data_IF_350594744188
#
_entry.id   IF_350594744188
#
_cell.length_a   1.000
_cell.length_b   1.000
_cell.length_c   1.000
_cell.angle_alpha   90.00
_cell.angle_beta   90.00
_cell.angle_gamma   90.00
#
_symmetry.space_group_name_H-M   'P 1'
#
loop_
_entity.id
_entity.type
_entity.pdbx_description
1 polymer ?
#
# COMPACT_ATOMS: atom_id res chain seq x y z
N UNK A 1 3.57 0.49 -6.47
CA UNK A 1 3.14 0.15 -5.27
C UNK A 1 2.36 -1.26 -5.54
N UNK A 2 3.28 -2.42 -4.99
CA UNK A 2 3.16 -3.74 -5.34
C UNK A 2 1.69 -4.21 -4.81
N UNK A 3 0.99 -3.52 -4.33
CA UNK A 3 -0.78 -3.75 -4.42
C UNK A 3 -0.53 -4.87 -2.20
N UNK A 4 0.47 -5.26 -2.07
CA UNK A 4 0.35 -5.31 -0.92
C UNK A 4 0.42 -4.10 0.57
N UNK A 5 -0.41 -4.54 1.44
CA UNK A 5 0.11 -3.81 2.63
C UNK A 5 1.42 -3.56 2.92
N UNK A 6 1.61 -2.14 3.47
CA UNK A 6 3.01 -1.69 5.00
C UNK A 6 2.42 -2.10 5.26
N UNK A 7 3.52 -3.23 6.26
CA UNK A 7 3.51 -3.23 7.78
C UNK A 7 4.48 -3.44 8.38
N UNK A 8 4.45 -2.89 9.71
CA UNK A 8 5.53 -2.36 10.62
C UNK A 8 5.59 -2.71 11.58
N UNK A 9 6.80 -2.94 12.25
CA UNK A 9 6.37 -2.97 14.15
C UNK A 9 7.75 -2.36 14.71
N UNK A 10 7.53 -1.26 16.13
CA UNK A 10 8.48 -1.00 16.01
C UNK A 10 8.65 -0.53 17.58
N UNK A 11 9.39 0.09 17.98
CA UNK A 11 9.39 0.31 19.84
C UNK A 11 9.59 -0.46 20.53
N UNK A 12 10.88 -0.07 21.80
CA UNK A 12 11.94 -1.00 22.68
C UNK A 12 10.64 -1.27 23.99
N UNK A 13 10.19 -0.20 24.18
CA UNK A 13 9.15 -0.95 25.66
C UNK A 13 8.01 -1.13 25.44
N UNK A 14 7.22 -0.75 24.37
CA UNK A 14 5.70 -0.92 23.77
C UNK A 14 5.89 -1.19 22.63
N UNK A 15 5.91 -2.01 21.83
CA UNK A 15 5.66 -2.43 20.32
C UNK A 15 4.53 -2.41 19.86
N UNK A 16 4.87 -1.21 19.04
CA UNK A 16 3.71 -0.53 18.16
C UNK A 16 3.76 -1.06 16.47
N UNK A 17 2.40 -1.83 16.28
CA UNK A 17 2.01 -1.61 15.11
C UNK A 17 2.07 -0.89 14.37
N UNK A 18 2.22 -1.30 12.43
CA UNK A 18 1.76 0.17 11.75
C UNK A 18 1.16 -0.96 10.58
N UNK A 19 0.39 -0.47 10.03
CA UNK A 19 -0.11 -0.88 8.89
C UNK A 19 -1.28 -0.34 7.77
N UNK A 20 -0.72 0.04 6.84
CA UNK A 20 -0.96 0.87 5.56
C UNK A 20 -1.23 0.26 4.16
N UNK A 21 -1.44 1.12 3.26
CA UNK A 21 -1.49 0.85 1.61
C UNK A 21 -2.64 -0.59 1.25
N UNK A 22 -3.85 -0.69 1.59
CA UNK A 22 -4.78 -1.41 1.53
C UNK A 22 -4.96 -1.40 -0.02
N UNK A 23 -4.79 -0.14 -0.62
CA UNK A 23 -5.45 -0.49 -2.12
C UNK A 23 -6.41 -0.94 -2.28
N UNK A 24 -7.82 -0.97 -2.17
CA UNK A 24 -9.33 -1.15 -1.71
C UNK A 24 -9.77 -2.31 -1.25
N UNK A 25 -8.46 -3.33 -0.81
CA UNK A 25 -9.11 -4.65 -0.68
C UNK A 25 -8.77 -4.92 1.12
N UNK A 26 -8.96 -3.49 1.73
CA UNK A 26 -8.53 -3.20 3.52
C UNK A 26 -9.74 -4.16 4.37
N UNK A 27 -10.77 -4.43 3.90
CA UNK A 27 -11.77 -4.97 4.64
C UNK A 27 -11.72 -6.42 5.09
N UNK A 28 -11.34 -7.16 3.91
CA UNK A 28 -11.36 -8.48 4.39
C UNK A 28 -9.31 -9.08 5.18
N UNK A 29 -8.32 -7.66 4.68
CA UNK A 29 -7.32 -8.16 4.99
C UNK A 29 -6.81 -8.11 6.61
N UNK A 30 -8.03 -6.58 6.77
CA UNK A 30 -7.49 -6.21 8.43
C UNK A 30 -7.75 -6.97 9.88
N UNK A 31 -8.87 -7.92 8.82
CA UNK A 31 -8.99 -8.93 10.53
C UNK A 31 -8.36 -9.79 10.18
N UNK A 32 -7.40 -10.49 9.25
CA UNK A 32 -6.32 -11.64 9.15
C UNK A 32 -5.02 -10.70 10.12
N UNK A 33 -4.53 -9.54 9.73
CA UNK A 33 -3.74 -8.52 10.26
C UNK A 33 -4.21 -8.89 11.69
N UNK A 34 -5.14 -8.13 11.85
CA UNK A 34 -5.27 -7.90 13.57
C UNK A 34 -4.99 -9.26 14.45
N UNK A 35 -5.83 -10.56 13.35
CA UNK A 35 -5.53 -11.48 14.19
C UNK A 35 -3.66 -11.58 14.66
N UNK A 36 -2.84 -11.85 13.45
CA UNK A 36 -1.57 -11.75 13.43
C UNK A 36 -0.71 -10.53 14.41
N UNK A 37 -1.60 -9.11 14.80
CA UNK A 37 -1.10 -8.65 15.76
C UNK A 37 -1.18 -8.90 17.27
N UNK A 38 -2.87 -9.69 17.21
CA UNK A 38 -2.87 -9.86 18.90
C UNK A 38 -2.30 -11.27 19.05
N UNK A 39 -1.65 -12.46 18.39
CA UNK A 39 -0.81 -13.37 18.61
C UNK A 39 0.79 -13.19 18.43
N UNK A 40 1.00 -11.86 17.66
CA UNK A 40 2.42 -11.55 18.02
C UNK A 40 2.40 -11.05 19.64
N UNK A 41 2.02 -10.01 19.84
CA UNK A 41 1.71 -9.38 20.89
C UNK A 41 1.43 -10.08 22.11
N UNK A 42 0.98 -11.12 22.22
CA UNK A 42 0.47 -12.34 23.23
C UNK A 42 1.83 -13.41 23.37
N UNK A 43 2.67 -13.14 22.42
CA UNK A 43 3.43 -14.05 22.46
C UNK A 43 3.20 -15.60 21.97
N UNK A 44 2.03 -15.83 21.21
CA UNK A 44 1.70 -17.09 20.55
C UNK A 44 2.02 -17.53 19.13
N UNK A 45 2.28 -16.45 18.62
CA UNK A 45 3.01 -16.75 16.76
C UNK A 45 3.18 -15.55 16.28
N UNK A 46 4.32 -15.61 15.25
CA UNK A 46 5.48 -14.29 14.78
C UNK A 46 4.59 -13.64 13.36
N UNK A 47 3.70 -14.64 13.09
CA UNK A 47 3.07 -14.54 11.11
C UNK A 47 3.56 -13.00 11.16
N UNK A 48 3.00 -11.38 11.77
CA UNK A 48 3.19 -10.67 11.64
C UNK A 48 4.73 -9.63 11.42
N UNK A 49 5.83 -10.42 12.34
CA UNK A 49 7.09 -10.25 11.80
C UNK A 49 7.28 -10.85 10.40
N UNK A 50 6.51 -12.21 9.52
CA UNK A 50 7.11 -12.18 8.51
C UNK A 50 6.33 -11.04 6.97
N UNK A 51 5.32 -10.77 7.76
CA UNK A 51 5.04 -9.24 7.18
C UNK A 51 5.57 -7.93 6.95
N UNK A 52 6.10 -8.01 8.08
CA UNK A 52 6.84 -6.54 8.04
C UNK A 52 8.45 -6.99 7.48
N UNK A 53 8.67 -8.06 6.74
CA UNK A 53 9.86 -8.75 5.48
C UNK A 53 9.47 -8.29 4.31
N UNK A 54 8.20 -7.74 4.08
CA UNK A 54 7.73 -7.53 2.35
C UNK A 54 8.10 -5.88 2.65
N UNK A 55 9.27 -5.98 1.28
CA UNK A 55 9.45 -4.70 1.80
C UNK A 55 9.19 -3.66 0.43
N UNK A 56 8.81 -2.76 0.59
CA UNK A 56 8.13 -2.03 0.14
C UNK A 56 8.98 -1.34 -0.55
N UNK A 57 9.59 -1.43 -1.88
CA UNK A 57 10.56 -0.80 -2.42
C UNK A 57 10.03 0.48 -3.25
N UNK A 58 10.59 1.37 -2.64
CA UNK A 58 10.70 2.59 -3.71
C UNK A 58 11.24 2.59 -4.65
N UNK A 59 9.90 2.93 -5.68
CA UNK A 59 10.38 2.96 -7.09
C UNK A 59 12.37 4.28 -6.76
N UNK A 60 13.29 3.68 -7.57
CA UNK A 60 14.26 4.74 -7.84
C UNK A 60 13.99 5.92 -8.58
N UNK A 61 14.17 7.49 -8.17
CA UNK A 61 13.67 8.03 -9.01
C UNK A 61 12.53 8.49 -9.07
N UNK A 62 11.78 7.55 -8.15
CA UNK A 62 10.06 8.05 -8.14
C UNK A 62 9.48 9.19 -7.41
N UNK A 63 9.90 9.34 -6.15
CA UNK A 63 9.60 10.47 -5.31
C UNK A 63 10.29 11.76 -6.57
N UNK A 64 11.32 11.62 -6.81
CA UNK A 64 12.11 13.16 -7.83
C UNK A 64 11.14 13.06 -9.59
N UNK A 65 10.76 12.07 -9.62
CA UNK A 65 10.03 11.96 -11.26
C UNK A 65 8.60 12.17 -11.07
N UNK A 66 7.92 11.46 -9.46
CA UNK A 66 6.76 11.69 -9.51
C UNK A 66 5.89 13.32 -9.99
N UNK A 67 6.58 14.43 -9.55
CA UNK A 67 6.05 15.51 -9.82
C UNK A 67 5.77 16.29 -10.73
N UNK A 68 6.78 15.33 -12.10
CA UNK A 68 6.74 15.86 -13.22
C UNK A 68 5.74 14.75 -14.37
N UNK A 69 6.17 13.41 -14.17
CA UNK A 69 5.75 12.21 -14.63
C UNK A 69 4.11 12.25 -14.45
N UNK A 70 3.21 12.36 -13.07
CA UNK A 70 2.20 12.25 -12.74
C UNK A 70 1.26 13.04 -13.71
N UNK A 71 1.63 14.79 -13.57
CA UNK A 71 1.13 15.73 -14.40
C UNK A 71 1.03 15.69 -15.93
N UNK A 72 2.21 15.13 -16.32
CA UNK A 72 2.02 14.50 -17.95
C UNK A 72 1.36 13.49 -18.16
N UNK A 73 1.53 12.36 -17.33
CA UNK A 73 0.50 11.27 -17.55
C UNK A 73 -0.87 11.45 -17.69
N UNK A 74 -1.27 12.43 -16.29
CA UNK A 74 -2.63 12.84 -16.74
C UNK A 74 -2.97 13.74 -17.70
N UNK A 75 -2.34 14.66 -18.41
CA UNK A 75 -2.54 15.63 -19.57
C UNK A 75 -2.50 14.52 -20.55
N UNK A 76 -1.59 13.49 -20.88
CA UNK A 76 -2.10 12.44 -21.77
C UNK A 76 -3.31 11.59 -21.93
N UNK A 77 -3.86 11.26 -20.38
CA UNK A 77 -4.88 10.72 -20.37
C UNK A 77 -5.99 11.57 -20.61
N UNK A 78 -5.78 13.13 -20.20
CA UNK A 78 -7.15 14.33 -20.37
C UNK A 78 -7.30 14.40 -22.14
N UNK A 79 -6.21 14.30 -22.56
CA UNK A 79 -6.23 14.41 -24.31
C UNK A 79 -6.90 13.32 -24.70
N UNK A 80 -6.43 12.23 -24.43
CA UNK A 80 -6.63 10.54 -25.19
C UNK A 80 -8.49 10.76 -24.83
N UNK A 81 -8.96 11.02 -23.47
CA UNK A 81 -10.08 11.21 -23.21
C UNK A 81 -10.82 12.35 -23.91
N UNK A 82 -10.36 13.37 -23.96
CA UNK A 82 -11.34 14.24 -25.19
C UNK A 82 -11.63 13.88 -26.54
N UNK A 83 -10.02 13.09 -27.16
CA UNK A 83 -10.33 12.69 -28.46
C UNK A 83 -11.55 11.28 -28.64
N UNK A 84 -11.56 10.50 -27.68
CA UNK A 84 -12.31 9.28 -27.45
C UNK A 84 -13.06 9.41 -25.85
N UNK A 85 -14.10 10.22 -25.78
CA UNK A 85 -14.85 9.73 -24.59
C UNK A 85 -15.38 8.93 -24.25
N UNK A 86 -15.80 7.77 -25.09
CA UNK A 86 -16.34 6.62 -24.97
C UNK A 86 -15.64 5.62 -23.61
N UNK A 87 -14.38 6.08 -23.42
CA UNK A 87 -13.55 5.39 -22.49
C UNK A 87 -13.66 5.38 -21.25
N UNK A 88 -13.90 7.11 -20.92
CA UNK A 88 -14.12 7.27 -19.45
C UNK A 88 -15.14 6.82 -18.75
N UNK A 89 -16.34 6.41 -19.62
CA UNK A 89 -17.35 4.93 -18.92
C UNK A 89 -17.35 3.92 -18.48
N UNK A 90 -16.30 3.63 -18.04
CA UNK A 90 -16.25 2.18 -17.37
C UNK A 90 -16.04 1.88 -16.04
N UNK A 91 -17.12 1.01 -15.53
CA UNK A 91 -17.44 0.94 -14.06
C UNK A 91 -16.40 -0.88 -14.43
#
# INVERSE_FOLDING_TARGET
>A
MNGAADSRKFGDKFPIYAVQGWSGHGVARTVRIGKAIADDFCGKADDFNILTSIQHQDILFGRALAPVVIPMAKMAYGLDALVNPGKMVSF
#
